data_IF_971535692908
#
_entry.id   IF_971535692908
#
_cell.length_a   1.000
_cell.length_b   1.000
_cell.length_c   1.000
_cell.angle_alpha   90.00
_cell.angle_beta   90.00
_cell.angle_gamma   90.00
#
_symmetry.space_group_name_H-M   'P 1'
#
loop_
_entity.id
_entity.type
_entity.pdbx_description
1 polymer ?
#
# COMPACT_ATOMS: atom_id res chain seq x y z
N UNK A 1 17.83 -24.72 -6.21
CA UNK A 1 18.88 -24.10 -5.08
C UNK A 1 17.65 -22.99 -4.19
N UNK A 2 17.54 -23.20 -3.04
CA UNK A 2 17.43 -21.81 -2.40
C UNK A 2 17.90 -20.66 -3.26
N UNK A 3 17.47 -19.74 -3.59
CA UNK A 3 18.59 -18.23 -3.49
C UNK A 3 17.95 -17.78 -2.40
N UNK A 4 19.03 -17.40 -1.84
CA UNK A 4 19.03 -16.59 -0.75
C UNK A 4 19.43 -15.02 -0.53
N UNK A 5 18.14 -14.61 -0.04
CA UNK A 5 17.58 -12.81 -0.02
C UNK A 5 18.64 -12.09 0.96
N UNK A 6 19.49 -10.99 0.99
CA UNK A 6 19.92 -10.80 1.89
C UNK A 6 19.10 -8.96 2.05
N UNK A 7 18.00 -9.16 3.70
CA UNK A 7 17.21 -8.13 3.76
C UNK A 7 17.79 -7.25 4.89
N UNK A 8 17.86 -6.18 3.90
CA UNK A 8 18.33 -4.87 4.74
C UNK A 8 17.20 -3.58 4.85
N UNK A 9 17.23 -2.84 5.66
CA UNK A 9 16.74 -1.94 6.04
C UNK A 9 15.54 -2.19 7.06
N UNK A 10 15.56 -3.31 7.65
CA UNK A 10 14.15 -3.47 8.11
C UNK A 10 14.16 -5.56 8.24
N UNK A 11 13.46 -6.18 8.72
CA UNK A 11 13.62 -7.52 9.29
C UNK A 11 12.51 -7.92 8.18
N UNK A 12 12.16 -9.09 7.81
CA UNK A 12 11.61 -9.90 7.24
C UNK A 12 10.87 -10.81 8.79
N UNK A 13 9.64 -10.73 8.90
CA UNK A 13 9.22 -11.88 10.30
C UNK A 13 8.41 -13.02 9.51
N UNK A 14 7.44 -12.60 8.37
CA UNK A 14 7.08 -13.55 7.56
C UNK A 14 6.38 -13.79 6.33
N UNK A 15 6.40 -14.50 5.40
CA UNK A 15 5.76 -14.45 4.16
C UNK A 15 4.48 -14.74 4.30
N UNK A 16 3.22 -13.55 4.01
CA UNK A 16 1.48 -13.25 4.17
C UNK A 16 0.70 -14.07 3.01
N UNK A 17 1.54 -13.76 1.95
CA UNK A 17 0.93 -13.64 0.62
C UNK A 17 1.50 -14.13 -0.66
N UNK A 18 0.87 -14.16 -1.56
CA UNK A 18 2.11 -14.69 -2.80
C UNK A 18 2.78 -13.52 -3.62
N UNK A 19 3.82 -13.79 -3.89
CA UNK A 19 4.36 -12.86 -4.91
C UNK A 19 4.25 -12.18 -6.09
N UNK A 20 4.39 -11.07 -6.58
CA UNK A 20 3.91 -10.51 -7.80
C UNK A 20 5.19 -9.96 -8.22
N UNK A 21 5.48 -10.31 -9.56
CA UNK A 21 6.50 -9.83 -10.31
C UNK A 21 6.17 -8.64 -11.00
N UNK A 22 6.84 -7.28 -10.88
CA UNK A 22 6.84 -5.93 -12.00
C UNK A 22 7.91 -5.92 -12.77
N UNK A 23 8.21 -6.10 -13.77
CA UNK A 23 9.27 -5.64 -13.95
C UNK A 23 10.59 -6.27 -13.96
N UNK A 24 11.58 -5.54 -12.87
CA UNK A 24 12.52 -6.06 -12.72
C UNK A 24 12.46 -6.57 -10.82
N UNK A 25 11.54 -5.71 -10.32
CA UNK A 25 11.03 -6.12 -8.80
C UNK A 25 9.84 -7.26 -8.89
N UNK A 26 10.18 -7.82 -7.46
CA UNK A 26 9.43 -8.94 -7.49
C UNK A 26 8.88 -8.30 -5.70
N UNK A 27 7.96 -8.05 -5.75
CA UNK A 27 7.03 -7.71 -3.97
C UNK A 27 5.96 -8.84 -4.15
N UNK A 28 6.45 -9.01 -2.07
CA UNK A 28 5.72 -9.62 -1.49
C UNK A 28 5.02 -9.33 -0.08
N UNK A 29 4.06 -9.82 -0.23
CA UNK A 29 3.18 -9.46 1.13
C UNK A 29 4.10 -10.21 1.72
N UNK A 30 4.50 -9.10 3.22
CA UNK A 30 4.75 -10.17 4.21
C UNK A 30 4.65 -8.80 5.75
N UNK A 31 4.16 -10.04 6.83
CA UNK A 31 4.88 -9.12 8.42
C UNK A 31 6.61 -8.88 8.40
N UNK A 32 6.89 -7.70 8.16
CA UNK A 32 8.26 -7.05 8.05
C UNK A 32 8.16 -6.21 9.50
N UNK A 33 9.10 -5.80 9.65
CA UNK A 33 10.06 -4.30 11.10
C UNK A 33 10.79 -3.73 10.06
N UNK A 34 10.08 -2.54 10.39
CA UNK A 34 10.89 -1.09 9.87
C UNK A 34 11.59 -0.85 11.19
N UNK A 35 13.26 -0.44 10.97
CA UNK A 35 13.92 0.02 11.48
C UNK A 35 13.94 1.80 11.89
N UNK A 36 13.09 2.25 12.96
CA UNK A 36 13.19 3.65 13.27
C UNK A 36 12.03 3.56 14.21
N UNK A 37 11.87 4.80 14.93
CA UNK A 37 10.90 5.25 16.02
C UNK A 37 9.82 6.21 15.72
N UNK A 38 10.02 6.43 14.50
CA UNK A 38 9.49 7.85 13.44
C UNK A 38 9.13 7.59 12.18
N UNK A 39 7.94 7.11 11.46
CA UNK A 39 8.06 6.75 10.32
C UNK A 39 7.26 8.59 9.54
N UNK A 40 7.62 8.42 7.63
CA UNK A 40 7.11 9.76 7.74
C UNK A 40 6.61 8.98 6.11
N UNK A 41 5.15 9.03 5.93
CA UNK A 41 4.74 9.03 4.43
C UNK A 41 5.52 9.63 3.14
N UNK A 42 5.78 8.70 2.66
CA UNK A 42 6.76 8.93 1.26
C UNK A 42 5.96 8.52 0.22
N UNK A 43 6.04 9.56 -1.10
CA UNK A 43 5.50 8.82 -2.54
C UNK A 43 4.55 8.85 -2.31
N UNK A 44 3.68 9.58 -2.16
CA UNK A 44 2.38 9.64 -1.88
C UNK A 44 1.68 9.02 -3.54
N UNK A 45 0.42 8.53 -3.70
CA UNK A 45 0.40 8.02 -5.03
C UNK A 45 0.24 9.40 -5.71
N UNK A 46 -0.69 10.42 -5.43
CA UNK A 46 -0.95 11.19 -6.44
C UNK A 46 -0.31 12.11 -6.23
N UNK A 47 0.61 12.78 -5.84
CA UNK A 47 2.31 13.40 -5.71
C UNK A 47 2.80 13.09 -6.78
N UNK A 48 2.84 11.36 -6.33
CA UNK A 48 4.44 10.56 -7.62
C UNK A 48 3.44 10.92 -8.97
N UNK A 49 2.98 10.50 -8.53
CA UNK A 49 2.28 10.91 -10.69
C UNK A 49 2.61 11.90 -10.96
N UNK A 50 1.83 12.74 -10.21
CA UNK A 50 1.65 14.24 -11.21
C UNK A 50 3.57 14.45 -11.06
N UNK A 51 4.75 14.39 -10.10
CA UNK A 51 5.86 14.48 -10.21
C UNK A 51 6.55 13.45 -11.65
N UNK A 52 5.79 12.10 -11.44
CA UNK A 52 6.30 11.77 -12.75
C UNK A 52 5.56 11.66 -14.35
N UNK A 53 4.59 12.93 -14.54
CA UNK A 53 4.16 13.06 -15.39
C UNK A 53 2.94 11.71 -15.90
N UNK A 54 2.79 11.18 -15.14
CA UNK A 54 1.65 10.24 -15.51
C UNK A 54 -0.01 10.24 -15.43
N UNK A 55 -0.72 9.90 -15.79
CA UNK A 55 -2.14 10.50 -15.53
C UNK A 55 -2.36 9.31 -15.01
N UNK A 56 -3.23 9.36 -14.00
CA UNK A 56 -4.40 8.50 -13.44
C UNK A 56 -5.52 7.95 -13.58
N UNK A 57 -5.62 6.90 -13.93
CA UNK A 57 -7.08 6.29 -14.95
C UNK A 57 -7.84 6.84 -13.94
N UNK A 58 -9.49 7.50 -14.63
CA UNK A 58 -10.18 7.98 -14.20
C UNK A 58 -10.93 7.01 -12.96
N UNK A 59 -11.06 6.00 -12.96
CA UNK A 59 -11.56 4.94 -11.82
C UNK A 59 -10.07 5.25 -10.13
N UNK A 60 -9.32 5.70 -10.64
CA UNK A 60 -8.63 6.63 -9.66
C UNK A 60 -9.71 8.12 -8.86
N UNK A 61 -10.26 8.08 -7.91
CA UNK A 61 -11.03 9.18 -7.76
C UNK A 61 -10.51 9.92 -7.03
N UNK A 62 -10.18 11.67 -7.13
CA UNK A 62 -9.48 12.18 -6.25
C UNK A 62 -8.28 12.59 -5.30
N UNK A 63 -7.92 13.14 -4.07
CA UNK A 63 -7.14 12.76 -3.72
C UNK A 63 -7.36 11.48 -2.64
N UNK A 64 -8.71 10.58 -2.37
CA UNK A 64 -9.00 9.98 -1.54
C UNK A 64 -9.12 8.51 -2.62
N UNK A 65 -8.23 7.94 -2.69
CA UNK A 65 -7.56 6.79 -3.27
C UNK A 65 -7.57 5.11 -2.63
N UNK A 66 -7.88 5.43 -1.31
CA UNK A 66 -7.76 3.98 -0.73
C UNK A 66 -8.39 3.31 -1.01
N UNK A 67 -9.97 3.47 -1.39
CA UNK A 67 -10.02 1.97 -1.74
C UNK A 67 -10.28 1.72 -2.97
N UNK A 68 -10.15 1.79 -3.99
CA UNK A 68 -9.09 1.74 -5.50
C UNK A 68 -7.87 0.80 -4.67
N UNK A 69 -7.39 1.42 -3.97
CA UNK A 69 -5.61 0.98 -3.60
C UNK A 69 -5.78 -0.34 -2.95
N UNK A 70 -7.45 -0.53 -2.24
CA UNK A 70 -6.98 -1.80 -1.56
C UNK A 70 -7.54 -2.60 -2.26
N UNK A 71 -8.08 -2.45 -3.04
CA UNK A 71 -9.43 -3.00 -3.81
C UNK A 71 -7.86 -3.74 -4.92
N UNK A 72 -7.05 -3.03 -5.66
CA UNK A 72 -6.00 -3.67 -6.29
C UNK A 72 -5.10 -4.59 -5.37
N UNK A 73 -5.21 -4.10 -4.34
CA UNK A 73 -3.81 -4.98 -3.40
C UNK A 73 -4.38 -6.41 -3.39
N UNK A 74 -5.84 -6.55 -2.84
CA UNK A 74 -6.52 -7.82 -2.85
C UNK A 74 -6.82 -8.20 -3.94
N UNK A 75 -6.50 -7.69 -5.27
CA UNK A 75 -6.69 -8.28 -6.86
C UNK A 75 -5.46 -9.24 -6.55
N UNK A 76 -3.91 -8.45 -6.62
CA UNK A 76 -2.83 -8.87 -6.99
C UNK A 76 -1.97 -10.02 -5.74
N UNK A 77 -2.87 -9.74 -4.90
CA UNK A 77 -1.66 -10.12 -3.73
C UNK A 77 -2.34 -11.11 -2.85
N UNK A 78 -4.10 -11.08 -3.13
CA UNK A 78 -4.64 -11.93 -2.33
C UNK A 78 -4.43 -11.56 -0.71
N UNK A 79 -4.25 -10.17 -0.18
CA UNK A 79 -4.39 -9.98 0.80
C UNK A 79 -5.51 -9.68 1.77
N UNK A 80 -5.38 -10.63 2.80
CA UNK A 80 -6.93 -9.46 3.58
C UNK A 80 -6.74 -8.33 4.46
N UNK A 81 -7.97 -7.66 4.47
CA UNK A 81 -7.60 -6.47 5.03
C UNK A 81 -7.32 -6.34 6.87
N UNK A 82 -6.78 -5.78 7.19
CA UNK A 82 -6.45 -5.64 8.38
C UNK A 82 -7.61 -5.05 9.42
N UNK A 83 -8.33 -6.10 10.47
CA UNK A 83 -9.55 -5.98 11.18
C UNK A 83 -9.16 -3.75 11.66
N UNK A 84 -10.75 -3.81 11.34
CA UNK A 84 -11.15 -2.36 12.47
C UNK A 84 -10.25 -2.07 13.07
N UNK A 85 -10.40 -2.69 14.55
CA UNK A 85 -10.20 -2.40 15.55
C UNK A 85 -8.54 -2.45 15.57
N UNK A 86 -7.92 -3.43 14.65
CA UNK A 86 -6.68 -3.07 14.12
C UNK A 86 -5.87 -2.23 13.79
N UNK A 87 -6.69 -1.35 12.89
CA UNK A 87 -6.21 -0.20 11.70
C UNK A 87 -5.82 0.72 13.11
N UNK A 88 -5.08 1.46 12.54
CA UNK A 88 -4.13 2.85 13.03
C UNK A 88 -5.16 3.63 12.76
N UNK A 89 -6.02 4.74 13.48
CA UNK A 89 -6.67 5.85 12.97
C UNK A 89 -6.30 6.44 12.03
N UNK A 90 -7.71 6.75 11.50
CA UNK A 90 -8.11 7.73 9.82
C UNK A 90 -6.76 6.51 9.13
N UNK A 91 -6.72 5.47 8.99
CA UNK A 91 -6.25 4.53 7.84
C UNK A 91 -7.59 3.31 7.38
N UNK A 92 -7.79 3.26 6.23
CA UNK A 92 -8.24 2.67 5.18
C UNK A 92 -7.72 0.86 5.39
N UNK A 93 -6.49 1.29 5.31
CA UNK A 93 -5.05 -0.04 5.16
C UNK A 93 -4.22 0.25 5.43
N UNK A 94 -3.74 -0.87 5.90
CA UNK A 94 -1.96 -0.70 6.27
C UNK A 94 -1.55 -2.23 5.92
N UNK A 95 -0.11 -2.56 4.98
CA UNK A 95 -0.11 -3.71 4.65
C UNK A 95 1.64 -3.39 4.29
N UNK A 96 2.00 -4.46 5.01
CA UNK A 96 3.65 -4.51 4.67
C UNK A 96 4.21 -5.39 3.44
N UNK A 97 5.09 -4.94 3.16
CA UNK A 97 5.71 -5.32 2.02
C UNK A 97 7.52 -5.73 1.69
N UNK A 98 7.90 -7.00 1.30
CA UNK A 98 9.34 -6.84 0.87
C UNK A 98 9.39 -6.81 -0.62
N UNK A 99 10.12 -5.61 -0.90
CA UNK A 99 10.77 -5.56 -2.40
C UNK A 99 12.22 -6.35 -2.64
N UNK A 100 11.86 -7.18 -3.46
CA UNK A 100 13.23 -7.96 -3.87
C UNK A 100 13.42 -7.47 -5.50
N UNK A 101 14.76 -7.12 -5.32
CA UNK A 101 15.53 -6.81 -6.75
C UNK A 101 16.18 -7.96 -7.68
N UNK A 102 15.47 -8.10 -8.57
CA UNK A 102 16.14 -8.91 -9.56
C UNK A 102 17.49 -8.52 -9.90
N UNK A 103 18.03 -7.71 -9.59
CA UNK A 103 19.70 -7.70 -9.83
C UNK A 103 21.04 -8.45 -8.98
N UNK A 104 21.69 -8.65 -9.17
CA UNK A 104 22.96 -9.01 -9.17
C UNK A 104 23.40 -8.95 -7.01
N UNK A 105 22.75 -8.29 -6.27
CA UNK A 105 22.51 -7.99 -5.40
C UNK A 105 21.84 -9.01 -4.45
N UNK A 106 20.85 -9.94 -4.86
CA UNK A 106 19.69 -9.94 -3.97
C UNK A 106 18.85 -9.29 -2.89
N UNK A 107 19.07 -7.91 -2.97
CA UNK A 107 18.50 -7.33 -2.19
C UNK A 107 16.62 -7.24 -2.16
N UNK A 108 16.87 -7.24 -0.48
CA UNK A 108 15.41 -7.55 -0.33
C UNK A 108 15.15 -6.36 0.43
N UNK A 109 14.42 -4.84 0.83
CA UNK A 109 14.03 -4.04 0.92
C UNK A 109 12.41 -3.90 1.51
N UNK A 110 12.10 -4.27 2.74
CA UNK A 110 10.88 -4.24 3.96
C UNK A 110 10.43 -2.67 3.31
N UNK A 111 9.18 -2.74 3.16
CA UNK A 111 8.39 -0.63 3.15
C UNK A 111 6.88 -1.71 3.75
N UNK A 112 6.42 -0.14 4.08
CA UNK A 112 4.77 0.14 4.21
C UNK A 112 4.48 0.17 3.14
N UNK A 113 3.13 -0.15 3.07
CA UNK A 113 2.30 0.64 2.31
C UNK A 113 0.54 0.30 3.24
N UNK A 114 0.49 2.07 3.30
CA UNK A 114 -1.03 2.40 4.17
C UNK A 114 -1.25 3.89 3.60
N UNK A 115 -2.54 4.14 4.13
CA UNK A 115 -3.01 5.73 3.69
C UNK A 115 -3.29 6.75 5.12
N UNK A 116 -3.32 7.29 4.85
CA UNK A 116 -4.13 8.25 6.00
C UNK A 116 -5.17 9.08 5.36
N UNK A 117 -6.46 9.39 5.89
CA UNK A 117 -7.51 9.77 5.28
C UNK A 117 -7.54 9.67 3.77
N UNK A 118 -7.10 8.60 3.42
CA UNK A 118 -7.49 7.64 1.91
C UNK A 118 -6.74 7.87 0.94
N UNK A 119 -5.45 8.74 1.47
CA UNK A 119 -4.53 9.10 0.45
C UNK A 119 -3.18 8.08 0.91
N UNK A 120 -3.13 7.00 0.12
CA UNK A 120 -1.92 6.15 -0.31
C UNK A 120 -0.76 6.22 0.06
N UNK A 121 0.48 6.12 0.35
CA UNK A 121 1.54 6.66 0.67
C UNK A 121 2.51 5.39 0.98
N UNK A 122 3.51 5.09 0.73
CA UNK A 122 4.96 3.96 1.03
C UNK A 122 5.55 4.62 2.13
N UNK A 123 6.21 3.75 3.12
CA UNK A 123 7.04 4.32 4.11
C UNK A 123 7.76 3.13 4.43
N UNK A 124 9.23 3.44 4.67
CA UNK A 124 10.05 3.23 4.26
C UNK A 124 11.23 3.26 6.28
N UNK A 125 11.99 2.16 6.39
CA UNK A 125 12.90 2.57 7.89
C UNK A 125 13.15 3.98 7.30
N UNK A 126 13.46 4.40 9.02
CA UNK A 126 13.55 6.09 9.44
C UNK A 126 15.50 6.12 9.76
N UNK A 127 15.89 5.06 10.80
CA UNK A 127 16.88 4.93 10.86
C UNK A 127 18.05 4.38 10.54
N UNK A 128 17.58 3.65 9.62
CA UNK A 128 18.27 2.97 8.63
C UNK A 128 17.73 2.86 7.25
N UNK A 129 17.50 4.02 6.71
CA UNK A 129 16.45 4.48 5.48
C UNK A 129 17.58 4.01 4.21
N UNK A 130 17.12 3.48 3.40
CA UNK A 130 17.43 3.08 2.15
C UNK A 130 17.42 4.26 1.14
N UNK A 131 18.81 4.45 0.50
CA UNK A 131 19.08 5.54 -0.05
C UNK A 131 17.88 5.67 -1.36
N UNK A 132 17.13 6.96 -1.55
CA UNK A 132 16.46 7.85 -1.77
C UNK A 132 15.99 7.09 -3.55
N UNK A 133 17.16 7.15 -4.71
CA UNK A 133 17.17 6.25 -5.63
C UNK A 133 16.50 4.77 -5.63
N UNK A 134 16.90 4.04 -5.02
CA UNK A 134 16.40 2.94 -4.39
C UNK A 134 15.04 2.96 -3.86
N UNK A 135 14.64 3.57 -2.87
CA UNK A 135 13.14 3.90 -2.64
C UNK A 135 12.14 4.50 -3.78
N UNK A 136 12.70 5.14 -4.80
CA UNK A 136 11.81 6.12 -5.92
C UNK A 136 11.93 4.15 -6.98
N UNK A 137 12.97 3.77 -6.84
CA UNK A 137 12.78 2.65 -8.01
C UNK A 137 11.80 1.33 -7.48
N UNK A 138 11.64 1.30 -6.00
CA UNK A 138 10.68 0.60 -5.48
C UNK A 138 9.29 0.80 -5.65
N UNK A 139 9.17 2.47 -5.77
CA UNK A 139 8.00 3.32 -5.51
C UNK A 139 7.50 2.90 -7.35
N UNK A 140 8.50 3.76 -7.93
CA UNK A 140 7.95 3.41 -9.28
C UNK A 140 7.61 2.07 -9.87
N UNK A 141 8.24 1.04 -9.76
CA UNK A 141 7.53 -0.26 -9.80
C UNK A 141 6.62 -0.55 -9.31
N UNK A 142 6.18 -0.03 -7.63
CA UNK A 142 4.74 -0.67 -6.86
C UNK A 142 3.64 0.00 -7.70
N UNK A 143 3.66 1.24 -7.76
CA UNK A 143 2.43 1.99 -8.37
C UNK A 143 2.22 1.83 -9.51
N UNK A 144 3.66 1.34 -10.34
CA UNK A 144 3.45 1.10 -11.94
C UNK A 144 2.51 -0.46 -12.02
N UNK A 145 3.03 -1.05 -11.35
CA UNK A 145 1.88 -2.59 -10.66
C UNK A 145 0.57 -2.06 -10.82
N UNK A 146 0.47 -1.04 -9.97
CA UNK A 146 -1.11 -0.95 -9.21
C UNK A 146 -1.68 -0.52 -10.41
N UNK A 147 -0.76 -0.11 -11.29
CA UNK A 147 -1.81 1.11 -12.30
C UNK A 147 -1.71 0.05 -13.76
N UNK A 148 -0.93 -1.25 -13.15
CA UNK A 148 -1.23 -2.29 -14.73
C UNK A 148 -2.35 -2.95 -14.12
N UNK A 149 -3.17 -2.71 -15.45
CA UNK A 149 -4.95 -3.07 -15.39
C UNK A 149 -5.67 -2.53 -14.40
N UNK A 150 -5.82 -1.01 -14.03
CA UNK A 150 -6.39 -0.19 -13.50
C UNK A 150 -7.81 -0.57 -12.69
N UNK A 151 -8.62 -1.29 -13.25
CA UNK A 151 -9.88 -1.89 -13.44
C UNK A 151 -10.06 -3.02 -13.01
N UNK A 152 -8.81 -4.19 -12.98
CA UNK A 152 -9.18 -5.41 -12.49
C UNK A 152 -8.88 -5.06 -11.05
N UNK A 153 -10.81 -4.64 -9.75
CA UNK A 153 -10.36 -5.06 -8.64
C UNK A 153 -11.08 -5.92 -8.03
N UNK A 154 -10.72 -6.42 -6.87
CA UNK A 154 -11.31 -7.05 -6.17
C UNK A 154 -12.91 -6.51 -5.49
N UNK A 155 -14.12 -6.93 -5.43
CA UNK A 155 -15.12 -6.30 -4.89
C UNK A 155 -15.17 -6.34 -3.17
N UNK A 156 -15.10 -5.14 -2.39
CA UNK A 156 -14.96 -5.55 -1.22
C UNK A 156 -15.90 -4.80 -0.36
N UNK A 157 -16.57 -4.72 1.07
CA UNK A 157 -16.92 -3.39 1.65
C UNK A 157 -16.14 -3.32 3.06
N UNK A 158 -15.98 -2.30 3.79
CA UNK A 158 -15.27 -1.77 4.90
C UNK A 158 -16.09 -0.36 5.05
N UNK A 159 -15.21 0.03 6.41
CA UNK A 159 -15.40 1.30 7.02
C UNK A 159 -14.28 1.87 7.65
N UNK A 160 -14.09 3.05 8.02
CA UNK A 160 -13.25 3.30 8.98
C UNK A 160 -13.80 4.35 9.63
N UNK A 161 -13.41 4.88 11.12
CA UNK A 161 -13.84 5.76 12.20
C UNK A 161 -13.22 6.98 11.90
N UNK A 162 -14.01 8.69 11.44
CA UNK A 162 -13.42 9.02 11.35
C UNK A 162 -13.36 10.07 12.81
N UNK A 163 -12.64 9.82 13.58
CA UNK A 163 -12.53 10.46 15.06
C UNK A 163 -12.57 11.81 15.35
N UNK A 164 -12.07 12.99 14.17
CA UNK A 164 -12.46 13.96 14.21
C UNK A 164 -13.42 14.64 13.62
N UNK A 165 -14.38 14.18 13.50
CA UNK A 165 -15.60 14.40 12.80
C UNK A 165 -16.94 13.44 13.39
N UNK A 166 -16.76 12.53 14.24
CA UNK A 166 -17.27 11.36 15.25
C UNK A 166 -18.14 10.71 14.03
N UNK A 167 -17.94 10.69 12.82
CA UNK A 167 -19.11 9.33 12.14
C UNK A 167 -18.11 8.46 11.44
N UNK A 168 -18.95 7.47 10.99
CA UNK A 168 -18.32 6.30 10.22
C UNK A 168 -18.26 6.52 8.71
N UNK A 169 -17.34 6.09 7.85
CA UNK A 169 -16.74 6.14 6.35
C UNK A 169 -16.88 4.99 6.06
N UNK A 170 -17.91 4.24 5.10
CA UNK A 170 -18.02 3.08 4.65
C UNK A 170 -17.25 3.80 3.33
N UNK A 171 -16.65 2.54 2.86
CA UNK A 171 -15.49 2.63 1.60
C UNK A 171 -15.47 1.46 0.99
N UNK A 172 -15.45 0.87 -0.18
CA UNK A 172 -14.91 -0.33 -1.13
C UNK A 172 -14.88 -0.42 -2.64
N UNK A 173 -14.95 -1.69 -2.73
CA UNK A 173 -15.54 -1.60 -4.20
C UNK A 173 -16.67 -2.30 -4.43
N UNK A 174 -17.54 -1.86 -5.37
CA UNK A 174 -18.82 -2.55 -5.50
C UNK A 174 -18.66 -2.05 -7.25
N UNK A 175 -18.65 -3.64 -7.62
CA UNK A 175 -18.69 -4.16 -9.44
C UNK A 175 -17.88 -3.26 -9.83
N UNK A 176 -16.96 -3.42 -9.57
CA UNK A 176 -15.39 -2.76 -9.80
C UNK A 176 -15.71 -1.36 -10.05
N UNK A 177 -16.47 -0.90 -9.10
CA UNK A 177 -16.45 0.92 -8.78
C UNK A 177 -15.92 1.19 -7.46
N UNK A 178 -14.38 2.17 -7.10
CA UNK A 178 -14.33 2.61 -5.64
C UNK A 178 -15.47 3.32 -5.05
N UNK A 179 -15.68 3.35 -4.25
CA UNK A 179 -16.66 4.15 -3.26
C UNK A 179 -16.25 4.70 -1.92
N UNK A 180 -16.31 5.54 -1.28
CA UNK A 180 -16.37 6.14 -0.47
C UNK A 180 -17.67 7.16 0.17
N UNK A 181 -18.40 6.64 1.07
CA UNK A 181 -19.85 6.97 1.67
C UNK A 181 -19.67 7.54 3.19
N UNK A 182 -20.43 8.34 3.25
CA UNK A 182 -20.46 9.13 4.57
C UNK A 182 -21.73 8.20 5.36
N UNK A 183 -21.39 7.18 6.36
CA UNK A 183 -22.13 6.09 6.99
C UNK A 183 -23.05 7.03 7.66
N UNK A 184 -24.04 6.53 8.11
CA UNK A 184 -25.44 7.32 8.92
C UNK A 184 -24.43 7.26 10.48
N UNK A 185 -25.13 8.32 11.20
CA UNK A 185 -24.64 9.24 12.52
C UNK A 185 -24.36 7.25 13.45
N UNK A 186 -23.32 7.60 14.03
CA UNK A 186 -22.94 6.73 15.28
C UNK A 186 -24.02 6.53 16.46
N UNK A 187 -24.83 5.61 16.61
CA UNK A 187 -26.07 5.28 17.21
C UNK A 187 -25.26 5.70 19.13
N UNK A 188 -25.43 6.98 19.51
CA UNK A 188 -24.94 7.51 20.71
C UNK A 188 -25.73 6.57 21.97
#
# INVERSE_FOLDING_TARGET
MAHSFDIRHGELIDVIGSPVRFEDVTFVPASTRLTGTSFSAQFNLIDWAREQQRKLPAIVRGDENAAWFLGRLIYLFNTENVAEDERMEKTCFDVSFVAILSDASNLAVPFDCSDHYGRTSLMFSSDDEPPLGLRSRIADAFYGLMLDEPDSLTDYDNRMFHSGTGFWIEFGVSHGEPYFDEGSDADT
#
